data_IF_141572135370
#
_entry.id   IF_141572135370
#
_cell.length_a   1.000
_cell.length_b   1.000
_cell.length_c   1.000
_cell.angle_alpha   90.00
_cell.angle_beta   90.00
_cell.angle_gamma   90.00
#
_symmetry.space_group_name_H-M   'P 1'
#
loop_
_entity.id
_entity.type
_entity.pdbx_description
1 polymer ?
#
# COMPACT_ATOMS: atom_id res chain seq x y z
N UNK A 1 -3.34 -0.09 -5.89
CA UNK A 1 -2.65 0.64 -4.77
C UNK A 1 -2.11 1.80 -5.29
N UNK A 2 -2.00 2.87 -3.96
CA UNK A 2 -1.22 3.81 -4.38
C UNK A 2 -1.41 4.71 -2.93
N UNK A 3 -0.05 5.46 -2.54
CA UNK A 3 0.47 6.05 -1.66
C UNK A 3 0.78 7.39 -1.51
N UNK A 4 0.47 8.25 -0.59
CA UNK A 4 1.53 9.65 -0.44
C UNK A 4 2.14 10.24 0.78
N UNK A 5 3.44 10.63 0.46
CA UNK A 5 3.71 11.31 1.71
C UNK A 5 3.83 12.89 1.13
N UNK A 6 3.63 14.06 1.63
CA UNK A 6 3.84 15.61 1.06
C UNK A 6 4.17 16.04 1.97
N UNK A 7 4.67 17.68 1.30
CA UNK A 7 5.34 18.58 2.45
C UNK A 7 4.23 19.53 3.29
N UNK A 8 2.54 19.06 2.23
CA UNK A 8 2.28 20.51 2.39
C UNK A 8 0.85 19.14 2.84
N UNK A 9 -0.42 19.70 3.38
CA UNK A 9 -1.83 19.31 3.35
C UNK A 9 -2.85 19.44 1.96
N UNK A 10 -3.13 18.00 1.18
CA UNK A 10 -3.48 17.52 0.13
C UNK A 10 -4.30 17.02 -0.18
N UNK A 11 -5.31 17.22 -0.86
CA UNK A 11 -6.70 16.68 -1.00
C UNK A 11 -6.48 15.21 -1.93
N UNK A 12 -6.66 14.38 -1.41
CA UNK A 12 -6.80 12.82 -1.70
C UNK A 12 -7.82 12.57 -2.81
N UNK A 13 -8.96 13.38 -3.33
CA UNK A 13 -9.61 13.12 -4.34
C UNK A 13 -9.25 12.35 -6.03
N UNK A 14 -7.87 13.70 -6.37
CA UNK A 14 -7.17 12.29 -7.38
C UNK A 14 -6.94 11.64 -7.39
N UNK A 15 -6.15 11.08 -6.06
CA UNK A 15 -5.45 10.11 -5.99
C UNK A 15 -6.09 8.82 -5.81
N UNK A 16 -7.97 9.07 -5.38
CA UNK A 16 -8.78 8.32 -5.67
C UNK A 16 -9.59 7.54 -6.37
N UNK A 17 -9.92 8.89 -7.66
CA UNK A 17 -9.94 8.66 -9.25
C UNK A 17 -8.68 8.07 -9.79
N UNK A 18 -7.45 7.98 -9.60
CA UNK A 18 -6.33 7.22 -9.63
C UNK A 18 -6.42 5.36 -10.11
N UNK A 19 -6.71 5.54 -8.21
CA UNK A 19 -6.86 3.99 -7.58
C UNK A 19 -8.06 3.27 -8.24
N UNK A 20 -8.77 4.16 -8.33
CA UNK A 20 -10.51 3.71 -8.90
C UNK A 20 -10.70 3.32 -10.58
N UNK A 21 -10.04 4.50 -10.97
CA UNK A 21 -9.10 3.75 -12.43
C UNK A 21 -8.68 2.74 -12.44
N UNK A 22 -7.89 2.22 -11.90
CA UNK A 22 -6.66 1.48 -12.00
C UNK A 22 -7.67 -0.28 -11.60
N UNK A 23 -8.44 0.08 -10.43
CA UNK A 23 -9.35 -1.00 -10.14
C UNK A 23 -10.13 -1.87 -11.34
N UNK A 24 -10.55 -0.68 -11.49
CA UNK A 24 -11.92 -0.81 -13.02
C UNK A 24 -11.38 -1.48 -14.85
N UNK A 25 -10.41 -0.30 -15.00
CA UNK A 25 -9.58 -0.83 -16.07
C UNK A 25 -8.45 -1.28 -15.77
N UNK A 26 -7.39 -1.10 -14.96
CA UNK A 26 -6.18 -1.33 -14.70
C UNK A 26 -5.50 -2.96 -15.21
N UNK A 27 -4.14 -3.23 -14.40
CA UNK A 27 -3.80 -4.49 -14.88
C UNK A 27 -4.36 -5.44 -13.90
N UNK A 28 -4.92 -6.65 -14.86
CA UNK A 28 -6.01 -8.06 -14.38
C UNK A 28 -6.95 -7.41 -13.56
N UNK A 29 -7.99 -6.09 -14.04
CA UNK A 29 -8.80 -5.34 -13.78
C UNK A 29 -10.09 -6.93 -13.74
N UNK A 30 -11.34 -6.86 -13.28
CA UNK A 30 -11.27 -6.03 -12.05
C UNK A 30 -11.11 -6.07 -10.86
N UNK A 31 -10.80 -4.72 -9.65
CA UNK A 31 -10.38 -5.37 -8.30
C UNK A 31 -11.61 -4.95 -7.57
N UNK A 32 -12.85 -6.04 -7.74
CA UNK A 32 -14.04 -5.27 -7.43
C UNK A 32 -14.77 -5.59 -5.79
N UNK A 33 -13.20 -6.07 -4.80
CA UNK A 33 -13.52 -6.60 -3.80
C UNK A 33 -13.66 -5.92 -2.13
N UNK A 34 -14.09 -4.64 -3.02
CA UNK A 34 -13.80 -3.44 -1.94
C UNK A 34 -12.36 -2.81 -1.94
N UNK A 35 -12.40 -1.69 -1.17
CA UNK A 35 -11.43 -1.10 -0.80
C UNK A 35 -11.52 -0.38 0.78
N UNK A 36 -9.86 0.04 0.91
CA UNK A 36 -10.16 1.04 1.83
C UNK A 36 -9.12 2.28 1.49
N UNK A 37 -9.00 3.08 2.58
CA UNK A 37 -8.52 4.76 2.80
C UNK A 37 -7.78 4.65 4.03
N UNK A 38 -6.75 5.15 4.11
CA UNK A 38 -5.87 5.52 5.27
C UNK A 38 -5.23 7.06 4.88
N UNK A 39 -5.85 8.27 5.47
CA UNK A 39 -5.47 9.12 5.42
C UNK A 39 -5.21 9.93 6.84
N UNK A 40 -3.51 11.09 7.35
CA UNK A 40 -3.25 11.48 8.32
C UNK A 40 -3.29 12.97 7.69
N UNK A 41 -3.75 13.32 8.51
CA UNK A 41 -2.95 15.25 8.83
C UNK A 41 -2.37 15.28 10.22
N UNK A 42 -1.55 16.80 10.17
CA UNK A 42 -1.15 16.78 11.45
C UNK A 42 -1.60 16.27 13.00
N UNK A 43 -3.04 16.17 13.21
CA UNK A 43 -3.79 16.30 14.30
C UNK A 43 -5.06 14.73 14.02
N UNK A 44 -4.95 14.24 13.08
CA UNK A 44 -6.25 13.78 12.72
C UNK A 44 -5.87 12.81 11.91
N UNK A 45 -6.75 11.77 11.81
CA UNK A 45 -7.17 10.41 11.31
C UNK A 45 -8.29 10.00 10.37
N UNK A 46 -8.18 9.73 9.37
CA UNK A 46 -9.33 9.84 8.54
C UNK A 46 -8.59 8.00 8.09
N UNK A 47 -10.11 7.09 8.59
CA UNK A 47 -9.98 5.56 7.59
C UNK A 47 -11.53 5.59 7.19
N UNK A 48 -11.08 5.05 5.99
CA UNK A 48 -12.36 4.17 5.37
C UNK A 48 -12.07 2.89 4.66
N UNK A 49 -13.16 2.10 5.01
CA UNK A 49 -13.52 0.86 4.45
C UNK A 49 -14.78 0.60 4.02
N UNK A 50 -14.81 -0.14 2.63
CA UNK A 50 -16.07 -0.76 2.31
C UNK A 50 -15.72 -2.32 1.46
N UNK A 51 -16.60 -2.32 1.35
CA UNK A 51 -16.91 -3.86 0.35
C UNK A 51 -17.46 -3.37 -0.32
N UNK A 52 -17.93 -2.06 -1.21
CA UNK A 52 -17.83 -1.53 -2.57
C UNK A 52 -16.93 -1.66 -3.45
N UNK A 53 -16.71 -2.30 -4.74
CA UNK A 53 -16.26 -1.40 -5.53
C UNK A 53 -15.74 0.37 -5.58
N UNK A 54 -14.43 0.15 -5.12
CA UNK A 54 -13.70 1.57 -5.44
C UNK A 54 -14.45 2.59 -6.54
N UNK A 55 -14.78 1.81 -7.71
CA UNK A 55 -15.41 3.02 -8.69
C UNK A 55 -16.64 3.10 -8.61
N UNK A 56 -17.77 2.04 -8.35
CA UNK A 56 -18.96 1.90 -8.03
C UNK A 56 -19.60 2.51 -6.44
N UNK A 57 -18.91 3.38 -5.73
CA UNK A 57 -18.88 3.72 -4.24
C UNK A 57 -19.11 5.69 -4.75
N UNK A 58 -20.20 5.90 -5.36
CA UNK A 58 -20.57 7.41 -5.06
C UNK A 58 -20.26 8.20 -3.60
N UNK A 59 -20.56 7.44 -2.67
CA UNK A 59 -20.92 8.14 -1.27
C UNK A 59 -19.43 8.31 -0.55
N UNK A 60 -18.68 7.00 -1.03
CA UNK A 60 -17.12 7.46 -1.05
C UNK A 60 -16.23 8.17 -1.36
N UNK A 61 -16.53 8.44 -2.90
CA UNK A 61 -16.52 9.27 -3.77
C UNK A 61 -16.69 11.06 -2.93
N UNK A 62 -17.39 11.24 -2.90
CA UNK A 62 -18.23 12.53 -1.99
C UNK A 62 -17.57 12.40 -0.67
N UNK A 63 -17.09 11.60 -0.42
CA UNK A 63 -16.83 11.98 1.80
C UNK A 63 -15.04 11.94 0.89
N UNK A 64 -14.29 11.44 0.07
CA UNK A 64 -12.83 11.74 -0.10
C UNK A 64 -12.54 13.33 -0.29
N UNK A 65 -13.77 14.03 -0.88
CA UNK A 65 -13.76 15.60 -1.15
C UNK A 65 -13.20 15.81 -0.05
N UNK A 66 -13.77 16.07 0.77
CA UNK A 66 -13.39 16.94 2.10
C UNK A 66 -12.06 16.04 2.73
N UNK A 67 -11.60 15.26 2.56
CA UNK A 67 -10.53 14.01 3.46
C UNK A 67 -9.26 15.01 2.30
N UNK A 68 -8.52 15.66 3.47
CA UNK A 68 -7.60 16.84 3.12
C UNK A 68 -6.04 15.60 4.21
N UNK A 69 -4.94 15.94 3.36
CA UNK A 69 -3.51 15.17 4.19
C UNK A 69 -2.23 15.20 3.95
N UNK A 70 -1.51 14.66 4.67
CA UNK A 70 -0.12 14.61 3.85
C UNK A 70 0.59 13.40 3.93
N UNK A 71 -0.20 12.69 4.57
CA UNK A 71 0.46 11.04 4.76
C UNK A 71 -0.93 10.08 4.44
N UNK A 72 -0.90 8.72 3.74
CA UNK A 72 -1.87 8.29 3.55
C UNK A 72 -1.52 6.96 2.16
N UNK A 73 -2.36 5.91 2.38
CA UNK A 73 -2.35 5.15 1.46
C UNK A 73 -4.08 4.75 0.99
N UNK A 74 -4.41 4.16 0.01
CA UNK A 74 -5.43 3.68 -0.82
C UNK A 74 -5.29 2.36 -1.60
N UNK A 75 -6.09 1.37 -1.21
CA UNK A 75 -5.98 0.07 -1.82
C UNK A 75 -7.50 -0.25 -1.94
N UNK A 76 -7.65 -0.73 -3.49
CA UNK A 76 -8.89 -1.39 -4.08
C UNK A 76 -8.24 -2.56 -4.09
N UNK A 77 -9.42 -3.95 -3.17
CA UNK A 77 -8.46 -5.42 -3.48
C UNK A 77 -9.38 -6.01 -4.78
N UNK A 78 -8.35 -7.11 -4.66
CA UNK A 78 -8.82 -8.20 -5.87
C UNK A 78 -8.42 -9.38 -4.79
N UNK A 79 -9.12 -10.26 -4.39
CA UNK A 79 -9.32 -11.10 -3.68
C UNK A 79 -8.57 -12.57 -4.58
N UNK A 80 -7.57 -13.68 -3.97
CA UNK A 80 -7.45 -14.96 -4.60
C UNK A 80 -8.21 -15.75 -4.18
N UNK A 81 -8.74 -16.44 -5.37
CA UNK A 81 -9.51 -17.63 -5.42
C UNK A 81 -9.44 -18.14 -3.75
N UNK A 82 -10.59 -18.87 -3.10
CA UNK A 82 -10.46 -19.31 -2.06
C UNK A 82 -10.14 -18.17 -0.59
N UNK A 83 -10.13 -17.00 -0.93
CA UNK A 83 -9.66 -16.46 0.26
C UNK A 83 -10.94 -15.42 0.02
N UNK A 84 -11.55 -15.05 1.75
CA UNK A 84 -12.71 -14.40 2.12
C UNK A 84 -12.32 -13.61 1.86
N UNK A 85 -13.85 -12.83 1.11
CA UNK A 85 -14.00 -11.26 1.24
C UNK A 85 -15.12 -10.87 2.31
N UNK A 86 -14.47 -10.12 2.57
CA UNK A 86 -15.01 -9.06 3.74
C UNK A 86 -14.41 -7.96 4.40
N UNK A 87 -15.25 -6.97 5.11
CA UNK A 87 -14.46 -5.46 5.53
C UNK A 87 -13.08 -5.91 6.32
N UNK A 88 -12.67 -7.15 7.26
CA UNK A 88 -11.80 -7.73 7.58
C UNK A 88 -10.79 -7.91 7.06
N UNK A 89 -10.44 -8.24 5.59
CA UNK A 89 -9.53 -8.28 4.88
C UNK A 89 -9.23 -7.96 4.23
N UNK A 90 -9.99 -6.48 4.00
CA UNK A 90 -9.68 -5.19 3.49
C UNK A 90 -8.50 -4.28 3.92
N UNK A 91 -7.27 -4.24 3.18
CA UNK A 91 -6.13 -3.30 3.65
C UNK A 91 -6.74 -1.59 3.60
N UNK A 92 -6.22 -1.32 4.59
CA UNK A 92 -4.60 -1.33 5.06
C UNK A 92 -4.85 -2.24 6.41
N UNK A 93 -4.29 -3.46 6.74
CA UNK A 93 -4.23 -3.65 7.89
C UNK A 93 -3.45 -3.08 8.87
N UNK A 94 -3.81 -2.83 10.51
CA UNK A 94 -3.41 -2.26 11.47
C UNK A 94 -2.60 -3.31 12.54
N UNK A 95 -1.46 -2.99 13.25
CA UNK A 95 -1.05 -3.21 14.19
C UNK A 95 0.05 -1.93 14.79
N UNK A 96 -0.24 -1.63 16.42
CA UNK A 96 0.18 -0.92 17.05
C UNK A 96 0.66 0.77 16.07
N UNK A 97 0.10 1.08 15.47
CA UNK A 97 -0.11 2.27 15.16
C UNK A 97 0.81 2.41 13.52
N UNK A 98 1.08 1.54 13.30
CA UNK A 98 1.56 0.83 11.92
C UNK A 98 0.44 0.41 11.14
N UNK A 99 -0.10 0.89 9.86
CA UNK A 99 -0.61 0.44 8.61
C UNK A 99 -0.21 -0.16 7.41
N UNK A 100 -0.63 -1.47 6.99
CA UNK A 100 -0.06 -1.74 5.58
C UNK A 100 -1.00 -2.61 4.34
N UNK A 101 -0.76 -2.18 3.44
CA UNK A 101 -1.11 -2.15 2.58
C UNK A 101 -0.33 -3.13 1.32
N UNK A 102 -0.86 -4.30 0.78
CA UNK A 102 -0.15 -5.18 0.62
C UNK A 102 -0.70 -5.61 -1.08
N UNK A 103 0.47 -5.94 -2.33
CA UNK A 103 -0.15 -6.62 -3.61
C UNK A 103 0.66 -7.66 -3.52
N UNK A 104 -0.07 -9.10 -3.55
CA UNK A 104 0.28 -10.37 -4.39
C UNK A 104 0.30 -11.43 -3.60
N UNK A 105 0.85 -12.52 -3.82
CA UNK A 105 0.62 -13.71 -3.42
C UNK A 105 1.67 -14.38 -2.34
N UNK A 106 1.74 -14.88 -1.14
CA UNK A 106 2.95 -15.28 -0.35
C UNK A 106 2.25 -16.66 0.22
N UNK A 107 2.58 -17.90 -1.18
CA UNK A 107 2.45 -19.14 -0.56
C UNK A 107 3.05 -19.31 0.70
N UNK A 108 2.79 -20.33 1.72
CA UNK A 108 2.76 -20.66 3.16
C UNK A 108 2.76 -19.84 4.36
N UNK A 109 2.45 -18.93 3.96
CA UNK A 109 1.91 -17.33 4.91
C UNK A 109 0.90 -18.15 5.96
N UNK A 110 0.97 -17.41 7.23
CA UNK A 110 0.20 -18.31 8.14
C UNK A 110 -0.96 -17.62 7.97
N UNK A 111 -2.08 -18.64 7.67
CA UNK A 111 -3.43 -17.67 7.27
C UNK A 111 -4.37 -18.07 8.43
N UNK A 112 -3.84 -18.73 9.63
CA UNK A 112 -4.45 -18.79 10.97
C UNK A 112 -4.57 -17.74 11.63
N UNK A 113 -4.36 -16.71 11.13
CA UNK A 113 -4.68 -15.64 12.13
C UNK A 113 -6.24 -14.97 11.69
N UNK A 114 -6.99 -14.11 12.83
CA UNK A 114 -8.35 -13.32 12.80
C UNK A 114 -8.52 -13.05 11.11
N UNK A 115 -8.16 -12.65 10.36
CA UNK A 115 -7.74 -11.97 9.35
C UNK A 115 -7.74 -13.24 8.14
N UNK A 116 -7.84 -13.98 8.39
CA UNK A 116 -7.15 -15.27 6.90
C UNK A 116 -6.62 -15.01 6.16
N UNK A 117 -5.54 -13.85 6.09
CA UNK A 117 -5.07 -13.32 5.21
C UNK A 117 -3.50 -13.70 5.59
N UNK A 118 -2.56 -13.67 3.91
CA UNK A 118 -1.25 -13.70 4.25
C UNK A 118 -0.38 -12.62 4.31
N UNK A 119 -1.18 -11.32 4.09
CA UNK A 119 -0.96 -10.13 4.29
C UNK A 119 -0.77 -9.49 5.82
N UNK A 120 -1.77 -10.71 6.45
CA UNK A 120 -1.46 -10.31 7.89
C UNK A 120 -0.97 -11.10 8.77
N UNK A 121 -0.46 -12.14 8.06
CA UNK A 121 1.08 -12.98 7.88
C UNK A 121 2.06 -12.33 7.75
N UNK A 122 2.26 -11.88 6.96
CA UNK A 122 3.51 -11.07 6.57
C UNK A 122 3.20 -9.60 7.42
N UNK A 123 2.75 -9.39 7.86
CA UNK A 123 2.35 -7.70 8.45
C UNK A 123 3.20 -7.80 9.87
N UNK A 124 2.50 -9.22 10.45
CA UNK A 124 2.61 -9.54 12.02
C UNK A 124 4.15 -10.09 12.12
N UNK A 125 5.02 -10.53 11.09
CA UNK A 125 6.17 -10.87 10.80
C UNK A 125 7.58 -9.46 10.67
N UNK A 126 6.69 -8.47 10.14
CA UNK A 126 7.88 -7.45 9.89
C UNK A 126 7.76 -5.86 10.33
N UNK A 127 6.43 -6.00 11.29
CA UNK A 127 5.91 -4.69 11.89
C UNK A 127 6.72 -4.28 13.01
N UNK A 128 7.87 -5.42 13.79
CA UNK A 128 8.36 -5.20 14.95
C UNK A 128 9.77 -4.74 14.25
N UNK A 129 9.77 -3.52 14.57
CA UNK A 129 11.49 -2.67 13.95
C UNK A 129 11.40 -1.32 14.47
N UNK A 130 12.51 -0.71 14.95
CA UNK A 130 12.96 -0.04 15.94
C UNK A 130 13.71 1.22 14.58
N UNK A 131 14.08 0.70 13.40
CA UNK A 131 14.95 1.75 12.56
C UNK A 131 14.57 0.95 10.62
N UNK A 132 14.81 1.25 10.14
CA UNK A 132 15.01 1.28 8.64
C UNK A 132 15.37 -0.01 8.34
N UNK A 133 16.97 -0.48 8.81
CA UNK A 133 17.67 -1.62 8.63
C UNK A 133 16.84 -2.66 9.16
N UNK A 134 15.92 -2.72 10.11
CA UNK A 134 15.63 -4.03 11.08
C UNK A 134 14.56 -4.34 10.30
N UNK A 135 13.73 -2.98 9.85
CA UNK A 135 12.51 -3.30 8.46
C UNK A 135 12.97 -4.45 7.42
N UNK A 136 13.96 -4.10 6.87
CA UNK A 136 14.58 -4.38 5.37
C UNK A 136 14.92 -5.72 6.16
N UNK A 137 15.50 -6.03 7.19
CA UNK A 137 16.09 -7.28 7.54
C UNK A 137 14.96 -8.37 8.05
N UNK A 138 14.04 -7.68 8.16
CA UNK A 138 13.11 -8.85 8.87
C UNK A 138 12.10 -9.17 7.13
N UNK A 139 11.96 -8.33 6.46
CA UNK A 139 11.52 -8.53 5.10
C UNK A 139 12.28 -9.73 4.51
N UNK A 140 13.98 -9.76 4.89
CA UNK A 140 14.89 -10.31 4.03
C UNK A 140 14.48 -11.39 4.54
N UNK A 141 14.71 -12.24 5.68
CA UNK A 141 14.36 -12.92 6.35
C UNK A 141 13.07 -13.51 6.11
N UNK A 142 11.54 -13.02 6.23
CA UNK A 142 10.70 -13.31 5.75
C UNK A 142 10.53 -14.11 4.29
N UNK A 143 11.23 -13.24 3.38
CA UNK A 143 10.87 -13.55 1.90
C UNK A 143 12.28 -14.90 1.33
N UNK A 144 13.24 -14.92 2.13
CA UNK A 144 14.05 -16.16 1.87
C UNK A 144 13.52 -17.57 3.11
N UNK A 145 12.54 -17.59 3.48
CA UNK A 145 11.83 -18.53 4.26
C UNK A 145 10.45 -18.82 3.48
N UNK A 146 9.67 -18.07 2.38
CA UNK A 146 8.40 -18.57 1.75
C UNK A 146 8.44 -17.98 0.06
N UNK A 147 8.17 -18.54 -0.12
CA UNK A 147 7.76 -18.30 -2.16
C UNK A 147 6.50 -17.48 -2.25
N UNK A 148 6.52 -16.14 -3.46
CA UNK A 148 5.56 -15.40 -3.79
C UNK A 148 5.30 -14.79 -4.72
N UNK A 149 4.50 -14.58 -5.45
CA UNK A 149 4.30 -13.98 -6.86
C UNK A 149 4.73 -12.34 -6.40
N UNK A 150 4.63 -11.26 -5.47
CA UNK A 150 4.93 -10.16 -5.29
C UNK A 150 4.50 -10.11 -3.52
N UNK A 151 5.26 -9.06 -2.91
CA UNK A 151 5.54 -8.60 -1.75
C UNK A 151 5.17 -7.72 -1.94
N UNK A 152 4.63 -6.43 -2.58
CA UNK A 152 4.72 -5.07 -2.62
C UNK A 152 3.85 -4.84 -1.49
N UNK A 153 5.02 -3.66 -1.17
CA UNK A 153 3.79 -3.68 -0.08
C UNK A 153 4.39 -1.56 0.46
N UNK A 154 2.77 -0.82 0.78
CA UNK A 154 2.90 0.19 1.42
C UNK A 154 2.77 0.23 3.15
N UNK A 155 3.33 1.14 4.00
CA UNK A 155 3.23 1.08 5.14
C UNK A 155 3.46 2.21 5.84
N UNK A 156 2.54 2.64 6.47
CA UNK A 156 2.45 4.27 7.01
C UNK A 156 2.71 3.55 8.65
N UNK A 157 3.34 4.51 9.28
CA UNK A 157 3.52 4.34 10.30
C UNK A 157 3.66 6.05 10.87
N UNK A 158 2.33 5.86 11.82
CA UNK A 158 1.91 6.58 12.49
C UNK A 158 2.42 8.21 13.36
N UNK A 159 3.78 7.40 14.44
CA UNK A 159 4.42 7.98 15.20
C UNK A 159 5.84 8.82 14.39
N UNK A 160 6.25 7.47 13.54
CA UNK A 160 7.25 8.37 12.83
C UNK A 160 7.02 9.42 11.81
N UNK A 161 5.20 9.48 11.26
CA UNK A 161 5.26 10.32 10.07
C UNK A 161 6.11 9.97 8.79
N UNK A 162 5.81 8.29 8.57
CA UNK A 162 6.42 7.50 7.66
C UNK A 162 5.56 7.29 6.97
N UNK A 163 5.91 7.03 5.43
CA UNK A 163 5.32 5.83 4.59
C UNK A 163 7.04 4.94 3.99
N UNK A 164 6.72 4.04 4.10
CA UNK A 164 7.55 2.62 3.87
C UNK A 164 7.07 2.09 2.58
N UNK A 165 7.86 2.41 1.44
CA UNK A 165 7.56 1.27 0.32
C UNK A 165 8.11 0.33 0.00
N UNK A 166 7.73 -0.72 -0.54
CA UNK A 166 8.36 -1.91 -0.78
C UNK A 166 8.29 -2.62 -2.53
N UNK A 167 9.14 -2.12 -3.31
CA UNK A 167 8.75 -3.31 -4.58
C UNK A 167 9.55 -4.67 -4.49
N UNK A 168 9.14 -5.93 -4.30
CA UNK A 168 9.54 -7.30 -4.26
C UNK A 168 9.06 -7.88 -5.19
N UNK A 169 9.31 -8.85 -6.07
CA UNK A 169 8.36 -9.55 -6.89
C UNK A 169 9.12 -10.58 -7.48
N UNK A 170 9.10 -11.72 -7.94
CA UNK A 170 9.66 -13.42 -8.30
C UNK A 170 9.07 -12.90 -9.56
N UNK A 171 8.22 -12.61 -9.91
CA UNK A 171 7.56 -13.22 -11.40
C UNK A 171 6.95 -11.54 -11.79
N UNK A 172 6.11 -11.84 -13.15
CA UNK A 172 5.01 -10.89 -13.56
C UNK A 172 5.60 -9.25 -13.21
N UNK A 173 6.31 -9.53 -14.15
CA UNK A 173 7.62 -7.80 -14.01
C UNK A 173 6.30 -6.25 -14.22
N UNK A 174 6.17 -6.83 -15.55
CA UNK A 174 5.02 -6.03 -15.67
C UNK A 174 3.84 -5.25 -14.77
N UNK A 175 2.97 -6.26 -13.99
CA UNK A 175 1.86 -6.60 -13.09
C UNK A 175 2.85 -5.80 -11.52
N UNK A 176 3.56 -6.57 -11.37
CA UNK A 176 4.35 -5.72 -10.13
C UNK A 176 5.37 -4.76 -9.53
N UNK A 177 5.85 -4.26 -11.03
CA UNK A 177 6.47 -2.77 -11.20
C UNK A 177 6.06 -1.53 -10.27
N UNK A 178 6.23 -1.28 -8.43
CA UNK A 178 5.64 -0.17 -8.66
C UNK A 178 6.42 1.41 -9.40
N UNK A 179 5.36 2.30 -9.48
CA UNK A 179 5.52 3.57 -10.10
C UNK A 179 5.62 4.84 -9.34
N UNK A 180 6.52 5.44 -9.52
CA UNK A 180 6.18 6.61 -8.33
C UNK A 180 6.89 8.45 -8.82
N UNK A 181 6.76 8.98 -7.90
CA UNK A 181 6.79 10.72 -8.31
C UNK A 181 7.36 11.38 -7.07
N UNK A 182 8.54 12.06 -7.51
CA UNK A 182 8.69 13.10 -6.00
C UNK A 182 8.59 14.24 -7.45
N UNK A 183 7.88 15.46 -6.83
CA UNK A 183 7.77 16.30 -7.48
C UNK A 183 7.52 18.12 -6.10
N UNK A 184 6.74 19.22 -6.20
CA UNK A 184 7.07 20.09 -5.29
C UNK A 184 6.35 20.04 -4.75
N UNK A 185 4.87 19.25 -4.58
CA UNK A 185 4.44 18.49 -3.71
C UNK A 185 4.55 17.37 -2.53
N UNK A 186 5.52 16.68 -3.07
CA UNK A 186 5.93 15.49 -2.59
C UNK A 186 6.15 13.95 -3.39
N UNK A 187 6.09 12.87 -2.48
CA UNK A 187 6.02 11.56 -2.79
C UNK A 187 4.87 10.88 -3.28
N UNK A 188 4.43 10.55 -4.45
CA UNK A 188 3.59 9.32 -4.92
C UNK A 188 3.91 8.32 -5.07
N UNK A 189 3.42 7.09 -5.32
CA UNK A 189 3.30 5.76 -5.44
C UNK A 189 2.15 5.36 -6.23
N UNK A 190 2.53 4.27 -6.89
CA UNK A 190 1.10 3.77 -7.47
C UNK A 190 1.58 2.45 -8.06
N UNK A 191 1.14 1.30 -7.78
CA UNK A 191 0.89 0.01 -8.45
C UNK A 191 1.09 0.25 -9.95
N UNK A 192 0.71 0.88 -10.43
CA UNK A 192 0.56 1.41 -12.34
C UNK A 192 1.23 2.28 -12.51
N UNK A 193 1.60 2.38 -13.90
CA UNK A 193 1.86 3.29 -14.52
C UNK A 193 0.73 3.86 -15.19
N UNK A 194 0.61 5.50 -14.33
CA UNK A 194 -0.52 6.20 -14.81
C UNK A 194 0.03 7.49 -15.91
N UNK A 195 1.08 7.70 -15.99
CA UNK A 195 1.61 8.99 -16.26
C UNK A 195 3.11 8.60 -17.31
N UNK A 196 3.51 9.02 -18.17
CA UNK A 196 4.46 8.89 -18.32
C UNK A 196 6.17 9.24 -17.45
N UNK A 197 5.68 10.10 -16.58
CA UNK A 197 6.89 11.21 -15.75
C UNK A 197 7.19 10.34 -14.31
N UNK A 198 6.33 9.24 -14.23
CA UNK A 198 6.67 8.21 -13.32
C UNK A 198 7.90 7.49 -13.44
N UNK A 199 8.52 7.66 -12.68
CA UNK A 199 9.98 6.58 -12.49
C UNK A 199 9.55 5.22 -11.66
N UNK A 200 10.06 3.78 -12.20
CA UNK A 200 10.06 2.73 -11.64
C UNK A 200 11.11 2.57 -10.84
N UNK A 201 9.95 1.92 -9.99
CA UNK A 201 11.03 1.40 -8.38
C UNK A 201 11.53 0.23 -8.86
N UNK A 202 12.60 -0.44 -8.34
CA UNK A 202 13.63 -1.10 -8.93
C UNK A 202 13.06 -2.57 -8.07
N UNK A 203 13.03 -3.95 -8.72
CA UNK A 203 12.88 -5.29 -7.78
C UNK A 203 14.04 -5.57 -6.58
N UNK A 204 13.31 -5.33 -5.28
CA UNK A 204 13.72 -5.39 -4.26
C UNK A 204 13.84 -4.09 -3.63
N UNK A 205 13.49 -3.29 -4.04
CA UNK A 205 13.97 -1.81 -3.47
C UNK A 205 12.75 -1.78 -1.91
N UNK A 206 13.04 -1.29 -1.08
CA UNK A 206 12.70 -0.48 -0.23
C UNK A 206 12.69 0.93 0.14
N UNK A 207 11.90 1.63 0.26
CA UNK A 207 12.16 2.93 0.48
C UNK A 207 11.70 3.54 2.07
N UNK A 208 11.98 4.31 2.62
CA UNK A 208 11.45 5.21 3.42
C UNK A 208 11.29 6.59 2.89
N UNK A 209 10.00 7.43 3.36
CA UNK A 209 9.47 8.05 2.44
C UNK A 209 8.95 9.16 3.70
N UNK A 210 9.64 10.26 4.23
CA UNK A 210 9.11 11.63 4.98
C UNK A 210 8.75 13.06 4.51
N UNK A 211 7.79 13.63 4.79
CA UNK A 211 7.37 14.76 3.99
C UNK A 211 8.29 14.89 2.68
N UNK A 212 7.62 13.88 2.01
CA UNK A 212 7.97 13.61 0.23
C UNK A 212 9.22 13.56 0.11
N UNK A 213 10.61 13.10 0.62
CA UNK A 213 11.70 12.94 0.45
C UNK A 213 11.90 11.83 0.82
N UNK A 214 12.61 10.92 -0.19
CA UNK A 214 13.05 9.36 -0.18
C UNK A 214 14.30 9.93 1.32
N UNK A 215 14.07 9.41 2.40
CA UNK A 215 15.57 9.44 3.36
C UNK A 215 16.12 8.48 3.41
N UNK A 216 15.89 6.92 3.60
CA UNK A 216 16.31 6.21 3.57
C UNK A 216 15.71 5.20 2.15
N UNK A 217 16.83 4.27 1.84
CA UNK A 217 16.61 3.57 0.41
C UNK A 217 17.53 2.06 0.96
N UNK A 218 16.88 0.92 0.80
CA UNK A 218 17.34 -0.49 1.13
C UNK A 218 17.24 -1.47 0.15
N UNK A 219 17.70 -2.49 -0.03
CA UNK A 219 17.21 -3.80 -1.00
C UNK A 219 17.29 -4.85 -0.15
N UNK A 220 16.74 -6.04 -0.73
CA UNK A 220 16.29 -7.35 -0.46
C UNK A 220 16.78 -8.19 -0.75
N UNK A 221 17.77 -7.92 -2.08
CA UNK A 221 18.33 -9.03 -2.56
C UNK A 221 19.98 -8.96 -2.52
#
# INVERSE_FOLDING_TARGET
MAAFSTKEVVDISSLFEIVSWMAKNGKKAEHSDGYGVLVFDEISKFEYKTTVPIYDDFRGRELVKQIHGKLGLIHARKASQGVPVGLQQLHPFHIRGRYLAHNGTITGADRSNAFQSDTYGFFSNVVDFEDFESLVNNVKRYISTHDFTGVNFLLVDEFEKALYVGCIYKKDVDYFTLHYKIDALGFYVYSEQMEDSLLEMENGEILKVVEGNIVEQGKVF
#
